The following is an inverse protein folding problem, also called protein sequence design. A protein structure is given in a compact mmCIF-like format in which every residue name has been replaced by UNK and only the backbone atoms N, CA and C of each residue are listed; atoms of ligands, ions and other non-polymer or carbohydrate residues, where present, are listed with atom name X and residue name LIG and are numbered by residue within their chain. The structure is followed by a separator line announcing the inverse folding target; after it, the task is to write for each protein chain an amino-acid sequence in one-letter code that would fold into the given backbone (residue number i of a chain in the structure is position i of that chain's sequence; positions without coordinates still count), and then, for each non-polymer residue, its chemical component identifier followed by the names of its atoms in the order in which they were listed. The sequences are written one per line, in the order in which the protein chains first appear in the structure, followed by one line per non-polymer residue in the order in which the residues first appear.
data_IF_704311977388
#
_entry.id   IF_704311977388
#
_cell.length_a   1.000
_cell.length_b   1.000
_cell.length_c   1.000
_cell.angle_alpha   90.00
_cell.angle_beta   90.00
_cell.angle_gamma   90.00
#
_symmetry.space_group_name_H-M   'P 1'
#
loop_
_entity.id
_entity.type
_entity.pdbx_description
1 polymer ?
#
# COMPACT_ATOMS: atom_id res chain seq x y z
N UNK A 1 -12.18 16.80 -7.99
CA UNK A 1 -13.53 16.17 -8.65
C UNK A 1 -14.01 17.15 -9.50
N UNK A 2 -14.41 16.91 -10.37
CA UNK A 2 -15.46 17.61 -11.62
C UNK A 2 -16.57 17.67 -11.01
N UNK A 3 -16.72 19.35 -10.82
CA UNK A 3 -18.45 19.71 -10.32
C UNK A 3 -19.39 19.55 -10.85
N UNK A 4 -20.32 19.42 -11.43
CA UNK A 4 -21.63 19.08 -12.33
C UNK A 4 -22.72 20.13 -11.79
N UNK A 5 -22.74 21.15 -10.99
CA UNK A 5 -23.28 22.33 -10.29
C UNK A 5 -23.18 23.01 -9.49
N UNK A 6 -23.49 24.11 -9.18
CA UNK A 6 -22.97 25.68 -8.36
C UNK A 6 -23.03 24.74 -7.02
N UNK A 7 -23.71 23.87 -6.50
CA UNK A 7 -23.51 23.26 -5.09
C UNK A 7 -22.51 22.90 -5.06
N UNK A 8 -22.07 21.71 -5.53
CA UNK A 8 -20.82 21.57 -5.89
C UNK A 8 -19.68 22.28 -5.62
N UNK A 9 -20.04 23.05 -6.62
CA UNK A 9 -18.18 23.93 -6.54
C UNK A 9 -18.53 25.30 -4.91
N UNK A 10 -19.63 25.56 -4.38
CA UNK A 10 -19.73 26.26 -3.21
C UNK A 10 -19.56 25.15 -2.18
N UNK A 11 -19.53 23.63 -1.83
CA UNK A 11 -19.12 23.01 -1.47
C UNK A 11 -17.47 22.46 -1.39
N UNK A 12 -16.72 22.86 -2.87
CA UNK A 12 -15.05 23.10 -2.72
C UNK A 12 -14.93 23.77 -2.21
N UNK A 13 -15.43 25.49 -2.21
CA UNK A 13 -15.14 26.62 -1.63
C UNK A 13 -15.23 26.38 -0.03
N UNK A 14 -16.11 26.05 0.23
CA UNK A 14 -15.63 25.92 1.81
C UNK A 14 -14.74 24.80 1.91
N UNK A 15 -14.79 23.58 1.49
CA UNK A 15 -13.84 22.85 2.00
C UNK A 15 -12.21 23.66 1.89
N UNK A 16 -12.28 24.13 1.19
CA UNK A 16 -10.64 25.00 0.57
C UNK A 16 -10.21 25.95 1.42
N UNK A 17 -11.71 26.70 2.54
CA UNK A 17 -11.25 27.65 3.79
C UNK A 17 -10.07 27.40 4.35
N UNK A 18 -9.04 27.57 4.33
CA UNK A 18 -8.05 27.70 5.76
C UNK A 18 -8.12 28.03 6.59
N UNK A 19 -9.02 28.88 6.83
CA UNK A 19 -9.59 29.57 8.70
C UNK A 19 -10.63 29.06 9.35
N UNK A 20 -11.03 27.64 8.79
CA UNK A 20 -12.38 26.92 8.99
C UNK A 20 -11.12 25.50 9.54
N UNK A 21 -11.90 25.04 10.88
CA UNK A 21 -11.22 23.41 11.51
C UNK A 21 -12.49 22.84 10.28
N UNK A 22 -11.67 21.36 10.23
CA UNK A 22 -12.46 20.45 9.23
C UNK A 22 -13.66 20.06 10.21
N UNK A 23 -13.70 19.85 11.20
CA UNK A 23 -15.22 19.60 11.69
C UNK A 23 -16.13 20.76 11.46
N UNK A 24 -15.70 21.70 11.90
CA UNK A 24 -16.72 22.98 10.87
C UNK A 24 -17.03 22.97 9.41
N UNK A 25 -15.89 22.74 8.72
CA UNK A 25 -15.88 22.65 7.14
C UNK A 25 -17.50 21.19 7.16
N UNK A 26 -17.34 20.32 7.61
CA UNK A 26 -18.16 19.17 7.47
C UNK A 26 -19.52 19.48 7.74
N UNK A 27 -19.57 20.32 8.73
CA UNK A 27 -21.03 20.83 9.47
C UNK A 27 -21.73 21.77 8.49
N UNK A 28 -20.79 22.51 7.67
CA UNK A 28 -21.06 23.68 6.77
C UNK A 28 -21.62 22.81 5.50
N UNK A 29 -20.76 21.84 5.15
CA UNK A 29 -20.77 21.12 3.83
C UNK A 29 -22.08 20.10 4.03
N UNK A 30 -22.36 19.39 5.06
CA UNK A 30 -23.60 18.76 5.49
C UNK A 30 -24.85 19.55 5.13
N UNK A 31 -24.79 20.54 5.71
CA UNK A 31 -25.80 21.67 5.66
C UNK A 31 -26.28 22.35 4.36
N UNK A 32 -25.26 22.56 4.08
CA UNK A 32 -25.45 23.13 2.42
C UNK A 32 -25.65 22.29 1.32
N UNK A 33 -25.35 20.90 1.18
CA UNK A 33 -25.36 19.89 0.26
C UNK A 33 -26.82 19.41 -0.21
N UNK A 34 -27.85 19.87 0.71
CA UNK A 34 -28.83 19.30 -0.14
C UNK A 34 -29.99 20.78 0.51
N UNK A 35 -30.04 21.77 -0.26
CA UNK A 35 -30.50 23.03 0.12
C UNK A 35 -32.37 22.76 0.21
N UNK A 36 -32.89 22.88 0.90
CA UNK A 36 -34.54 23.09 0.92
C UNK A 36 -35.36 23.60 -0.65
N UNK A 37 -35.95 22.44 -1.21
CA UNK A 37 -36.25 22.95 -2.24
C UNK A 37 -37.79 23.30 -2.08
N UNK A 38 -37.85 23.39 -0.95
CA UNK A 38 -39.64 23.96 -0.26
C UNK A 38 -39.71 25.11 0.36
N UNK A 39 -38.59 25.57 0.49
CA UNK A 39 -38.91 26.95 1.18
C UNK A 39 -38.53 27.95 0.03
N UNK A 40 -39.50 28.50 0.03
CA UNK A 40 -40.40 29.60 -1.23
C UNK A 40 -39.51 30.01 -1.66
N UNK A 41 -38.11 30.09 -2.43
CA UNK A 41 -37.80 31.00 -3.56
C UNK A 41 -38.76 31.68 -4.32
N UNK A 42 -38.87 32.53 -3.53
CA UNK A 42 -39.89 33.89 -4.64
C UNK A 42 -40.78 33.02 -5.76
N UNK A 43 -41.59 31.99 -5.28
CA UNK A 43 -42.97 31.68 -6.10
C UNK A 43 -43.42 32.43 -6.11
N UNK A 44 -43.70 33.60 -7.46
CA UNK A 44 -44.67 34.19 -7.76
C UNK A 44 -44.39 35.86 -7.90
N UNK A 45 -43.02 35.77 -7.42
CA UNK A 45 -42.27 37.53 -7.65
C UNK A 45 -41.27 37.49 -9.05
N UNK A 46 -41.33 38.70 -9.64
CA UNK A 46 -40.62 39.41 -10.66
C UNK A 46 -39.58 39.09 -10.04
N UNK A 47 -38.34 38.19 -10.86
CA UNK A 47 -36.78 37.77 -9.71
C UNK A 47 -36.95 36.38 -9.47
N UNK A 48 -38.07 36.03 -9.03
CA UNK A 48 -37.37 34.44 -8.47
C UNK A 48 -36.23 33.98 -9.12
N UNK A 49 -35.29 33.57 -8.18
CA UNK A 49 -34.12 33.19 -8.65
C UNK A 49 -34.66 31.29 -7.90
N UNK A 50 -34.72 30.42 -9.27
CA UNK A 50 -34.26 29.05 -8.78
C UNK A 50 -33.56 28.66 -7.78
N UNK A 51 -34.05 27.38 -6.84
CA UNK A 51 -33.29 27.10 -5.61
C UNK A 51 -32.40 26.33 -6.15
N UNK A 52 -31.33 26.77 -6.00
CA UNK A 52 -29.76 25.85 -5.91
C UNK A 52 -29.95 24.08 -6.12
N UNK A 53 -29.12 23.70 -7.14
CA UNK A 53 -29.40 22.28 -7.31
C UNK A 53 -28.71 21.81 -6.05
N UNK A 54 -29.58 19.84 -5.95
CA UNK A 54 -28.50 19.62 -5.03
C UNK A 54 -27.20 18.84 -5.17
N UNK A 55 -26.70 18.98 -4.39
CA UNK A 55 -24.88 17.86 -4.43
C UNK A 55 -25.25 16.34 -5.05
N UNK A 56 -24.48 15.88 -5.41
CA UNK A 56 -24.30 14.38 -5.46
C UNK A 56 -24.37 13.99 -4.03
N UNK A 57 -24.59 12.53 -3.88
CA UNK A 57 -23.86 11.88 -2.28
C UNK A 57 -22.69 12.02 -2.61
N UNK A 58 -22.50 10.81 -3.80
CA UNK A 58 -21.04 10.55 -3.74
C UNK A 58 -19.88 11.97 -3.73
N UNK A 59 -20.41 13.05 -4.28
CA UNK A 59 -19.66 14.32 -4.08
C UNK A 59 -19.42 14.97 -2.91
N UNK A 60 -20.63 14.72 -2.04
CA UNK A 60 -20.72 15.40 -0.86
C UNK A 60 -19.41 14.50 0.22
N UNK A 61 -19.94 13.16 0.29
CA UNK A 61 -18.96 12.32 0.77
C UNK A 61 -17.13 12.45 0.35
N UNK A 62 -17.35 12.17 -0.73
CA UNK A 62 -15.64 12.92 -1.55
C UNK A 62 -15.15 13.90 -0.77
N UNK A 63 -16.06 14.74 -1.09
CA UNK A 63 -15.54 16.44 -0.35
C UNK A 63 -15.48 16.32 1.42
N UNK A 64 -16.17 15.73 1.96
CA UNK A 64 -16.24 15.41 3.92
C UNK A 64 -14.89 14.69 3.58
N UNK A 65 -14.51 13.62 3.04
CA UNK A 65 -13.66 12.31 2.82
C UNK A 65 -12.11 12.92 2.62
N UNK A 66 -12.00 14.25 1.73
CA UNK A 66 -10.90 14.78 1.48
C UNK A 66 -10.62 15.90 2.64
N UNK A 67 -11.18 16.33 3.29
CA UNK A 67 -10.96 17.41 4.50
C UNK A 67 -10.04 16.26 5.67
N UNK A 68 -10.32 15.18 5.44
CA UNK A 68 -9.56 14.07 6.57
C UNK A 68 -8.08 13.87 6.13
N UNK A 69 -7.27 13.79 7.31
CA UNK A 69 -5.79 13.32 6.74
C UNK A 69 -6.19 11.45 6.10
N UNK A 70 -5.65 11.13 5.31
CA UNK A 70 -6.15 9.83 4.45
C UNK A 70 -4.69 9.18 4.11
N UNK A 71 -4.49 7.87 4.91
CA UNK A 71 -3.22 7.44 5.40
C UNK A 71 -3.55 6.08 4.29
N UNK A 72 -2.07 5.32 3.64
CA UNK A 72 -2.04 4.25 2.99
C UNK A 72 -0.77 3.81 3.34
N UNK A 73 -1.33 2.33 2.91
CA UNK A 73 0.22 1.63 3.07
C UNK A 73 0.04 0.89 1.46
N UNK A 74 1.26 1.04 0.70
CA UNK A 74 1.55 0.01 -0.10
C UNK A 74 2.60 -0.52 0.06
N UNK A 75 2.27 -2.05 -0.08
CA UNK A 75 3.20 -3.25 -0.17
C UNK A 75 3.50 -3.38 -1.47
N UNK A 76 5.04 -3.95 -1.42
CA UNK A 76 5.80 -4.27 -2.93
C UNK A 76 6.02 -5.48 -2.62
N UNK A 77 5.88 -6.11 -3.57
CA UNK A 77 6.86 -7.21 -4.36
C UNK A 77 8.08 -7.05 -5.58
N UNK A 78 9.36 -7.45 -5.59
CA UNK A 78 9.86 -6.99 -6.08
C UNK A 78 10.49 -8.87 -6.40
N UNK A 79 10.35 -8.85 -7.91
CA UNK A 79 11.02 -10.76 -8.22
C UNK A 79 12.57 -10.81 -8.57
N UNK A 80 12.39 -12.02 -8.45
CA UNK A 80 13.97 -12.34 -8.44
C UNK A 80 14.46 -11.54 -10.00
N UNK A 81 15.88 -11.01 -9.95
CA UNK A 81 16.13 -10.51 -11.10
C UNK A 81 15.70 -8.89 -11.23
N UNK A 82 15.15 -8.58 -10.19
CA UNK A 82 14.31 -6.96 -10.17
C UNK A 82 16.03 -6.37 -9.88
N UNK A 83 16.42 -5.31 -11.23
CA UNK A 83 17.42 -4.11 -10.77
C UNK A 83 17.66 -3.41 -9.87
N UNK A 84 18.77 -3.41 -8.99
CA UNK A 84 18.78 -2.55 -7.88
C UNK A 84 19.55 -1.07 -8.53
N UNK A 85 19.42 -0.58 -7.04
CA UNK A 85 20.00 1.02 -6.83
C UNK A 85 20.42 1.39 -5.85
N UNK A 86 21.53 2.51 -5.66
CA UNK A 86 22.14 2.71 -4.73
C UNK A 86 21.17 3.77 -3.45
N UNK A 87 21.47 4.11 -2.77
CA UNK A 87 20.36 5.05 -2.03
C UNK A 87 20.43 6.60 -2.02
N UNK A 88 20.72 6.93 -3.92
CA UNK A 88 20.75 8.01 -4.69
C UNK A 88 19.63 7.22 -5.51
N UNK A 89 19.20 6.47 -5.72
CA UNK A 89 18.07 6.02 -6.66
C UNK A 89 19.39 5.84 -7.93
N UNK A 90 20.56 5.63 -8.51
CA UNK A 90 21.23 5.25 -9.01
C UNK A 90 21.04 3.51 -9.74
N UNK A 91 21.30 3.00 -10.99
CA UNK A 91 21.71 1.87 -11.05
C UNK A 91 22.89 1.30 -10.79
N UNK A 92 22.94 0.65 -9.81
CA UNK A 92 24.03 -0.10 -9.71
C UNK A 92 24.72 -1.62 -10.37
N UNK A 93 26.02 -1.32 -10.24
CA UNK A 93 26.93 -2.20 -11.73
C UNK A 93 27.88 -2.79 -10.90
N UNK A 94 27.95 -3.61 -11.10
CA UNK A 94 29.02 -5.03 -10.92
C UNK A 94 30.41 -4.25 -10.96
N UNK A 95 31.15 -3.93 -10.20
CA UNK A 95 32.56 -3.19 -10.60
C UNK A 95 33.27 -4.27 -11.53
N UNK A 96 33.52 -5.42 -11.71
CA UNK A 96 34.48 -6.29 -12.59
C UNK A 96 33.39 -6.50 -13.78
N UNK A 97 32.69 -7.36 -13.97
CA UNK A 97 31.92 -7.03 -15.27
C UNK A 97 31.01 -5.97 -15.80
N UNK A 98 30.71 -4.98 -15.08
CA UNK A 98 29.69 -4.31 -15.59
C UNK A 98 28.73 -4.30 -16.07
N UNK A 99 28.05 -5.27 -15.13
CA UNK A 99 26.91 -5.58 -15.00
C UNK A 99 25.73 -5.33 -14.32
N UNK A 100 24.42 -5.16 -14.97
CA UNK A 100 23.65 -4.33 -13.88
C UNK A 100 22.94 -5.21 -12.79
N UNK A 101 23.28 -5.04 -11.25
CA UNK A 101 23.12 -5.88 -9.93
C UNK A 101 21.70 -5.90 -9.42
N UNK A 102 21.37 -7.27 -9.62
CA UNK A 102 19.85 -7.87 -9.61
C UNK A 102 19.76 -8.10 -8.29
N UNK A 103 18.41 -8.66 -7.69
CA UNK A 103 17.79 -9.08 -6.65
C UNK A 103 18.13 -10.39 -6.81
N UNK A 104 18.77 -11.17 -5.93
CA UNK A 104 18.87 -12.89 -6.34
C UNK A 104 17.48 -13.43 -5.61
N UNK A 105 16.75 -13.18 -4.49
CA UNK A 105 15.55 -13.86 -4.51
C UNK A 105 14.95 -13.44 -4.22
N UNK A 106 14.31 -11.82 -5.06
CA UNK A 106 13.59 -11.26 -4.30
C UNK A 106 13.23 -10.29 -3.39
N UNK A 107 12.50 -9.15 -3.46
CA UNK A 107 12.25 -8.86 -1.88
C UNK A 107 10.76 -8.18 -1.52
N UNK A 108 10.31 -7.92 -0.27
CA UNK A 108 9.02 -7.46 0.02
C UNK A 108 8.88 -6.63 0.93
N UNK A 109 8.97 -5.80 1.11
CA UNK A 109 8.51 -4.25 1.72
C UNK A 109 6.96 -3.89 1.99
N UNK A 110 7.43 -2.77 3.06
CA UNK A 110 5.93 -2.08 2.54
C UNK A 110 6.57 -0.27 2.75
N UNK A 111 5.62 0.31 2.35
CA UNK A 111 5.47 1.97 2.74
C UNK A 111 4.35 2.24 3.07
N UNK A 112 4.62 3.67 4.35
CA UNK A 112 3.13 4.25 4.20
C UNK A 112 3.45 5.63 3.98
N UNK A 113 2.22 6.55 3.39
CA UNK A 113 2.37 7.53 3.77
C UNK A 113 0.56 8.34 4.34
N UNK A 114 0.94 9.49 4.48
CA UNK A 114 -0.30 10.19 5.09
C UNK A 114 -0.71 11.49 4.32
N UNK A 115 0.14 11.16 3.36
CA UNK A 115 -0.30 12.19 2.02
C UNK A 115 0.44 13.62 2.06
N UNK A 116 1.90 13.53 2.92
CA UNK A 116 2.32 14.51 2.74
C UNK A 116 3.94 13.71 2.96
N UNK A 117 4.32 12.93 3.26
CA UNK A 117 5.59 11.89 3.76
C UNK A 117 5.07 10.47 2.95
N UNK A 118 6.36 9.71 2.92
CA UNK A 118 6.31 8.62 2.48
C UNK A 118 7.51 7.72 3.43
N UNK A 119 7.00 7.07 4.08
CA UNK A 119 8.26 5.84 5.19
C UNK A 119 8.25 4.76 4.41
N UNK A 120 9.02 3.96 3.87
CA UNK A 120 9.01 2.71 3.62
C UNK A 120 10.09 1.99 4.78
N UNK A 121 10.28 1.13 4.97
CA UNK A 121 10.26 0.00 5.80
C UNK A 121 10.65 -1.42 5.00
N UNK A 122 12.08 -2.26 4.54
CA UNK A 122 11.73 -3.72 4.35
C UNK A 122 13.17 -3.98 5.39
N UNK A 123 13.52 -5.63 5.22
CA UNK A 123 14.47 -5.94 5.78
C UNK A 123 15.55 -6.69 4.88
N UNK A 124 16.72 -6.77 5.12
CA UNK A 124 17.61 -7.10 3.95
C UNK A 124 19.04 -7.79 4.96
N UNK A 125 19.73 -9.03 4.56
CA UNK A 125 21.11 -8.82 5.43
C UNK A 125 22.22 -7.62 4.83
N UNK A 126 22.59 -7.40 5.81
CA UNK A 126 23.86 -6.12 5.35
C UNK A 126 24.78 -6.12 4.86
N UNK A 127 24.84 -8.09 4.67
CA UNK A 127 25.74 -8.56 3.53
C UNK A 127 25.52 -9.57 2.44
N UNK A 128 25.42 -9.08 1.11
CA UNK A 128 24.58 -10.20 0.31
C UNK A 128 24.62 -11.74 0.92
N UNK A 129 23.48 -12.09 0.82
CA UNK A 129 23.55 -13.61 1.74
C UNK A 129 22.20 -14.40 1.41
N UNK A 130 21.97 -15.08 2.26
CA UNK A 130 20.80 -16.21 2.84
C UNK A 130 20.85 -16.24 4.48
N UNK A 131 21.87 -15.81 5.27
CA UNK A 131 22.14 -15.98 6.32
C UNK A 131 23.07 -15.06 7.13
N UNK A 132 22.59 -13.91 8.36
CA UNK A 132 23.50 -13.05 8.47
C UNK A 132 22.82 -11.91 9.57
N UNK A 133 24.02 -10.88 9.80
CA UNK A 133 23.31 -9.68 10.14
C UNK A 133 22.53 -9.01 9.17
N UNK A 134 21.57 -8.99 9.87
CA UNK A 134 20.04 -8.02 8.84
C UNK A 134 20.23 -6.50 9.33
N UNK A 135 19.13 -5.47 8.87
CA UNK A 135 19.05 -4.36 9.08
C UNK A 135 17.44 -4.13 8.33
N UNK A 136 16.86 -3.40 8.87
CA UNK A 136 15.76 -2.66 8.50
C UNK A 136 16.42 -1.00 7.85
N UNK A 137 15.66 -1.30 6.44
CA UNK A 137 16.16 0.14 5.66
C UNK A 137 14.97 1.11 4.81
N UNK A 138 15.23 2.15 5.12
CA UNK A 138 14.04 3.47 4.79
C UNK A 138 14.40 3.43 2.78
N UNK A 139 15.18 2.63 3.01
CA UNK A 139 15.15 2.98 1.07
C UNK A 139 14.87 1.91 -0.15
N UNK A 140 13.84 0.75 0.82
CA UNK A 140 13.92 0.06 -0.51
C UNK A 140 13.40 0.63 -1.85
N UNK A 141 12.33 1.46 -1.64
CA UNK A 141 11.56 1.77 -2.67
C UNK A 141 12.33 2.56 -3.58
N UNK A 142 13.49 2.99 -3.31
CA UNK A 142 14.44 3.51 -4.59
C UNK A 142 15.52 2.55 -4.90
N UNK A 143 15.70 1.44 -3.78
CA UNK A 143 16.89 0.04 -4.10
C UNK A 143 16.21 -0.56 -5.09
N UNK A 144 14.49 -1.16 -5.24
CA UNK A 144 14.13 -1.82 -6.23
C UNK A 144 14.02 -1.47 -7.61
N UNK A 145 13.80 -0.82 -9.01
CA UNK A 145 13.20 -0.60 -9.70
C UNK A 145 12.61 -1.49 -10.36
N UNK A 146 11.15 -0.73 -10.62
CA UNK A 146 10.32 -1.20 -11.04
C UNK A 146 9.49 -2.50 -10.19
N UNK A 147 9.54 -2.98 -8.84
CA UNK A 147 9.01 -4.06 -8.42
C UNK A 147 7.57 -4.85 -9.12
N UNK A 148 7.57 -6.23 -9.28
CA UNK A 148 6.89 -7.51 -10.08
C UNK A 148 5.74 -6.86 -9.82
N UNK A 149 4.79 -6.40 -8.08
CA UNK A 149 3.87 -6.37 -8.24
C UNK A 149 3.56 -5.26 -7.01
N UNK A 150 2.87 -4.27 -6.49
CA UNK A 150 2.16 -3.15 -5.62
C UNK A 150 0.92 -3.26 -5.52
N UNK A 151 0.69 -3.80 -4.06
CA UNK A 151 -0.81 -3.15 -3.42
C UNK A 151 -0.49 -1.96 -3.15
N UNK A 152 -1.70 -1.25 -3.11
CA UNK A 152 -2.03 -0.04 -1.96
C UNK A 152 -3.32 -0.10 -1.41
N UNK A 153 -3.15 0.23 -0.46
CA UNK A 153 -4.73 0.10 0.45
C UNK A 153 -4.90 1.29 1.50
N UNK A 154 -6.07 2.14 0.92
CA UNK A 154 -6.36 3.19 2.14
C UNK A 154 -6.53 2.21 3.67
N UNK A 155 -6.21 3.01 4.62
CA UNK A 155 -5.91 2.32 6.15
C UNK A 155 -6.36 3.87 7.05
N UNK A 156 -6.46 3.50 8.34
CA UNK A 156 -7.30 4.09 9.33
C UNK A 156 -5.76 4.64 9.53
N UNK A 157 -5.66 5.65 10.48
CA UNK A 157 -4.93 6.32 11.41
C UNK A 157 -4.23 5.44 11.80
N UNK A 158 -5.05 4.22 12.92
CA UNK A 158 -4.35 3.09 13.90
C UNK A 158 -3.62 2.58 13.42
N UNK A 159 -4.02 1.93 11.95
CA UNK A 159 -2.99 1.13 10.93
C UNK A 159 -1.68 2.15 10.78
N UNK A 160 -1.78 3.26 10.22
CA UNK A 160 -0.85 4.08 9.46
C UNK A 160 0.29 3.83 11.26
N UNK A 161 0.00 4.54 12.33
CA UNK A 161 0.77 4.78 13.47
C UNK A 161 1.14 3.36 14.12
N UNK A 162 0.63 2.26 14.15
CA UNK A 162 0.85 0.86 14.15
C UNK A 162 2.42 0.77 13.09
N UNK A 163 1.89 0.73 12.49
CA UNK A 163 2.90 0.29 10.83
C UNK A 163 3.89 1.15 11.10
N UNK A 164 4.00 2.29 11.48
CA UNK A 164 5.03 3.55 11.24
C UNK A 164 5.75 2.69 13.25
N UNK A 165 5.15 2.92 13.96
CA UNK A 165 5.66 2.72 15.16
C UNK A 165 6.90 1.08 14.90
N UNK A 166 6.15 0.11 14.64
CA UNK A 166 6.63 -0.82 14.08
C UNK A 166 7.71 -0.90 13.40
N UNK A 167 8.23 -0.88 12.34
CA UNK A 167 9.08 0.01 11.64
C UNK A 167 9.96 0.80 12.49
N UNK A 168 9.86 2.06 12.78
CA UNK A 168 10.84 3.01 13.70
C UNK A 168 11.23 2.00 14.70
N UNK A 169 10.78 1.30 15.03
CA UNK A 169 11.23 0.31 16.17
C UNK A 169 12.24 -0.62 15.14
N UNK A 170 12.16 -1.17 14.46
CA UNK A 170 13.01 -1.95 13.74
C UNK A 170 14.23 -1.27 13.44
N UNK A 171 14.14 0.00 13.13
CA UNK A 171 14.87 0.73 12.44
C UNK A 171 15.92 0.99 13.63
N UNK A 172 15.51 1.52 14.29
CA UNK A 172 15.93 1.88 15.59
C UNK A 172 16.73 0.60 16.47
N UNK A 173 16.82 -0.60 16.31
CA UNK A 173 17.48 -1.62 17.14
C UNK A 173 16.40 -2.32 18.23
N UNK A 174 15.15 -1.90 18.58
CA UNK A 174 14.39 -1.85 20.06
C UNK A 174 13.56 -2.81 19.23
N UNK A 175 12.94 -3.32 18.38
CA UNK A 175 11.47 -4.41 18.04
C UNK A 175 11.94 -5.39 19.01
N UNK A 176 11.15 -5.70 20.05
CA UNK A 176 11.32 -6.44 20.98
C UNK A 176 11.00 -7.98 20.49
N UNK A 177 9.84 -7.80 19.13
CA UNK A 177 9.24 -8.74 18.45
C UNK A 177 10.01 -9.41 17.51
N UNK A 178 11.12 -8.63 16.94
CA UNK A 178 11.73 -9.10 15.77
C UNK A 178 13.34 -9.05 15.60
N UNK A 179 14.34 -10.27 15.32
CA UNK A 179 15.67 -10.55 15.67
C UNK A 179 16.06 -9.90 14.30
N UNK A 180 16.98 -9.39 14.48
CA UNK A 180 17.54 -8.58 13.34
C UNK A 180 18.77 -9.46 13.07
N UNK A 181 18.57 -11.21 12.91
CA UNK A 181 20.08 -11.65 13.09
C UNK A 181 18.93 -12.42 11.42
N UNK A 182 19.45 -12.19 10.06
CA UNK A 182 18.21 -12.97 8.96
C UNK A 182 18.42 -13.92 8.60
N UNK A 183 17.72 -14.80 7.96
CA UNK A 183 17.43 -16.09 7.67
C UNK A 183 16.30 -15.93 6.97
N UNK A 184 16.98 -16.56 5.16
CA UNK A 184 15.83 -15.97 4.20
C UNK A 184 14.92 -17.65 4.44
N UNK A 185 14.75 -18.41 4.93
CA UNK A 185 13.77 -19.52 5.37
C UNK A 185 12.78 -19.15 6.14
N UNK A 186 13.01 -18.03 7.47
CA UNK A 186 11.93 -17.98 8.89
C UNK A 186 12.39 -16.75 9.26
N UNK A 187 13.32 -15.98 8.73
CA UNK A 187 13.66 -14.45 9.44
C UNK A 187 13.89 -13.29 8.29
N UNK A 188 12.74 -13.23 6.99
CA UNK A 188 13.55 -12.81 6.07
C UNK A 188 12.58 -11.43 5.71
N UNK A 189 12.88 -10.98 4.51
CA UNK A 189 12.07 -9.74 3.84
C UNK A 189 10.57 -10.01 4.29
N UNK A 190 9.87 -11.14 4.19
CA UNK A 190 8.57 -11.73 4.13
C UNK A 190 8.36 -11.51 5.37
N UNK A 191 8.88 -12.42 6.32
CA UNK A 191 8.19 -12.69 7.36
C UNK A 191 8.38 -11.30 8.50
N UNK A 192 9.55 -9.96 8.14
CA UNK A 192 9.51 -9.06 8.66
C UNK A 192 7.92 -7.67 8.50
N UNK A 193 7.65 -8.02 6.62
CA UNK A 193 6.47 -7.16 6.35
C UNK A 193 5.41 -8.05 6.61
N UNK A 194 5.27 -9.07 6.52
CA UNK A 194 3.97 -9.99 7.34
C UNK A 194 3.73 -9.32 9.00
N UNK A 195 4.76 -9.40 9.83
CA UNK A 195 4.97 -9.22 11.20
C UNK A 195 4.29 -7.53 11.11
N UNK A 196 5.13 -6.89 10.37
CA UNK A 196 4.73 -5.46 10.24
C UNK A 196 2.92 -5.34 9.89
N UNK A 197 2.32 -5.70 9.19
CA UNK A 197 0.95 -5.76 8.74
C UNK A 197 0.26 -6.17 9.91
N UNK A 198 0.11 -7.18 10.06
CA UNK A 198 -0.06 -8.04 11.34
C UNK A 198 -0.01 -7.28 12.86
N UNK A 199 0.95 -6.75 12.97
CA UNK A 199 0.80 -5.56 14.37
C UNK A 199 -0.21 -4.47 14.26
N UNK A 200 -0.84 -4.06 12.66
CA UNK A 200 -1.75 -3.44 12.38
C UNK A 200 -2.89 -3.56 12.10
N UNK A 201 -2.94 -4.71 12.18
CA UNK A 201 -3.84 -5.59 11.86
C UNK A 201 -4.29 -5.95 11.07
N UNK A 202 -3.58 -5.87 10.02
CA UNK A 202 -3.72 -6.12 8.28
C UNK A 202 -3.16 -7.39 8.26
N UNK A 203 -4.60 -8.63 7.91
CA UNK A 203 -4.28 -9.56 8.10
C UNK A 203 -4.49 -10.15 6.31
N UNK A 204 -4.20 -11.32 5.52
CA UNK A 204 -4.41 -11.89 4.53
C UNK A 204 -5.49 -12.85 5.03
N UNK A 205 -6.90 -12.83 3.83
CA UNK A 205 -7.53 -13.95 3.83
C UNK A 205 -6.72 -15.16 3.07
N UNK A 206 -8.05 -16.42 2.58
CA UNK A 206 -7.45 -17.46 2.23
C UNK A 206 -7.66 -17.05 0.88
N UNK A 207 -6.71 -17.59 0.19
CA UNK A 207 -6.35 -17.93 -1.58
C UNK A 207 -6.08 -19.41 -2.16
N UNK A 208 -6.16 -19.29 -3.46
CA UNK A 208 -5.72 -20.28 -4.28
C UNK A 208 -4.56 -21.10 -4.22
N UNK A 209 -3.37 -20.46 -3.81
CA UNK A 209 -1.84 -21.18 -3.17
C UNK A 209 -1.97 -21.34 -1.85
N UNK A 210 -3.19 -21.48 -0.99
CA UNK A 210 -2.90 -22.10 0.47
C UNK A 210 -3.14 -23.57 0.03
N UNK A 211 -2.30 -24.11 -0.17
CA UNK A 211 -1.89 -25.75 -0.66
C UNK A 211 -2.16 -26.55 0.53
N UNK A 212 -1.26 -26.00 1.62
CA UNK A 212 -1.23 -26.55 2.72
C UNK A 212 -1.96 -26.24 3.79
N UNK A 213 -2.90 -27.28 4.36
CA UNK A 213 -3.81 -26.69 5.55
C UNK A 213 -3.05 -25.83 6.97
N UNK A 214 -1.58 -25.85 6.94
CA UNK A 214 -1.07 -25.19 7.87
C UNK A 214 -0.87 -23.58 7.45
N UNK A 215 -1.22 -23.09 5.95
CA UNK A 215 -0.80 -22.13 5.73
C UNK A 215 -2.54 -21.26 5.90
N UNK A 216 -3.83 -22.46 6.07
CA UNK A 216 -5.07 -22.18 5.78
C UNK A 216 -5.26 -21.35 7.49
N UNK A 217 -4.69 -22.40 8.39
CA UNK A 217 -4.45 -22.22 9.83
C UNK A 217 -3.90 -21.33 10.33
N UNK A 218 -3.15 -20.86 9.47
CA UNK A 218 -2.24 -19.92 10.10
C UNK A 218 -3.20 -18.38 10.08
N UNK A 219 -3.71 -18.36 9.11
CA UNK A 219 -4.35 -16.81 8.88
C UNK A 219 -5.91 -17.31 9.56
N UNK A 220 -5.91 -17.91 9.94
CA UNK A 220 -7.42 -18.69 10.88
C UNK A 220 -7.16 -18.08 11.96
N UNK A 221 -5.43 -18.36 12.31
CA UNK A 221 -5.04 -17.55 14.22
C UNK A 221 -4.25 -16.72 13.95
N UNK A 222 -4.26 -15.75 12.51
CA UNK A 222 -4.08 -14.51 12.52
C UNK A 222 -2.24 -14.47 13.03
N UNK A 223 -1.83 -15.74 12.56
CA UNK A 223 -0.11 -16.17 12.44
C UNK A 223 0.42 -16.40 11.27
N UNK A 224 -0.12 -15.90 10.42
CA UNK A 224 0.83 -15.93 9.00
C UNK A 224 1.99 -15.36 8.72
N UNK A 225 2.94 -16.12 8.53
CA UNK A 225 4.10 -14.83 8.55
C UNK A 225 5.21 -15.05 6.55
N UNK A 226 4.10 -15.75 6.12
CA UNK A 226 4.39 -15.78 4.35
C UNK A 226 4.35 -16.79 3.86
N UNK A 227 4.77 -16.82 2.36
CA UNK A 227 5.54 -18.32 1.53
C UNK A 227 7.27 -17.65 1.64
N UNK A 228 8.38 -19.19 1.27
CA UNK A 228 9.46 -18.89 1.32
C UNK A 228 9.86 -17.48 0.44
N UNK A 229 8.83 -17.88 -0.97
CA UNK A 229 9.15 -17.30 -1.94
C UNK A 229 8.94 -15.95 -2.08
N UNK A 230 9.36 -14.96 -2.47
CA UNK A 230 8.20 -13.41 -2.92
C UNK A 230 6.87 -13.69 -3.63
N UNK A 231 7.41 -13.58 -5.34
CA UNK A 231 6.18 -14.34 -5.90
C UNK A 231 4.82 -15.29 -5.11
N UNK A 232 5.43 -16.25 -4.20
CA UNK A 232 3.79 -16.80 -3.70
C UNK A 232 3.00 -16.19 -2.67
N UNK A 233 3.76 -14.73 -2.38
CA UNK A 233 2.88 -14.17 -1.45
C UNK A 233 2.02 -12.86 -1.61
N UNK A 234 2.06 -12.65 -3.67
CA UNK A 234 1.23 -11.75 -4.06
C UNK A 234 0.26 -12.53 -4.01
N UNK A 235 -0.83 -13.68 -4.27
CA UNK A 235 -1.72 -13.63 -3.80
C UNK A 235 -2.60 -13.53 -2.81
N UNK A 236 -1.51 -13.59 -1.26
CA UNK A 236 -1.93 -13.49 -0.47
C UNK A 236 -2.21 -11.95 0.19
N UNK A 237 -1.04 -11.33 -0.47
CA UNK A 237 -1.05 -9.88 -0.37
C UNK A 237 -2.72 -9.16 -1.07
N UNK A 238 -3.00 -9.86 -1.85
CA UNK A 238 -4.20 -9.75 -2.85
C UNK A 238 -5.14 -9.87 -1.78
N UNK A 239 -6.10 -10.46 -0.76
CA UNK A 239 -6.60 -10.89 0.04
C UNK A 239 -7.19 -10.44 1.22
N UNK A 240 -5.64 -9.14 1.42
CA UNK A 240 -5.89 -8.56 2.58
C UNK A 240 -7.18 -7.51 2.95
N UNK A 241 -8.21 -7.41 3.48
CA UNK A 241 -9.33 -6.94 3.15
C UNK A 241 -8.90 -5.61 3.50
N UNK A 242 -9.54 -4.55 2.31
CA UNK A 242 -9.37 -3.08 2.48
C UNK A 242 -9.98 -2.71 3.42
N UNK A 243 -9.25 -2.05 4.62
CA UNK A 243 -10.26 -0.71 5.70
C UNK A 243 -11.49 0.16 4.93
N UNK A 244 -11.17 0.38 3.48
CA UNK A 244 -11.98 1.05 2.72
C UNK A 244 -12.22 1.03 1.18
N UNK A 245 -12.80 -0.46 1.16
CA UNK A 245 -13.23 -1.27 0.03
C UNK A 245 -13.54 -0.35 -1.06
N UNK A 246 -14.25 0.86 -0.99
CA UNK A 246 -14.52 1.62 -2.11
C UNK A 246 -13.36 3.10 -2.32
N UNK A 247 -12.75 2.96 -1.54
CA UNK A 247 -11.60 3.72 -1.86
C UNK A 247 -10.61 4.08 -3.11
N UNK A 248 -11.08 5.17 -3.40
CA UNK A 248 -10.55 5.45 -5.05
C UNK A 248 -8.62 5.36 -4.63
N UNK A 249 -7.75 5.45 -3.27
CA UNK A 249 -6.65 5.03 -3.35
C UNK A 249 -6.00 3.66 -3.69
N UNK A 250 -7.11 2.82 -3.60
CA UNK A 250 -7.29 1.00 -3.20
C UNK A 250 -6.42 1.41 -5.38
N UNK A 251 -5.14 0.40 -4.96
CA UNK A 251 -4.48 0.59 -6.72
C UNK A 251 -3.90 -0.86 -6.62
N UNK A 252 -3.76 -1.93 -7.80
CA UNK A 252 -3.02 -2.94 -8.20
C UNK A 252 -2.02 -2.49 -9.23
N UNK A 253 -0.42 -2.86 -9.45
CA UNK A 253 -0.06 -2.88 -10.34
C UNK A 253 0.92 -3.98 -10.66
N UNK A 254 1.24 -4.56 -11.85
CA UNK A 254 2.21 -5.24 -12.12
C UNK A 254 3.06 -4.57 -12.80
N UNK A 255 3.75 -4.81 -12.72
CA UNK A 255 5.17 -4.63 -13.54
C UNK A 255 5.78 -5.81 -14.87
N UNK A 256 6.42 -5.68 -15.69
CA UNK A 256 6.62 -6.86 -16.27
C UNK A 256 7.65 -8.15 -15.23
N UNK A 257 7.37 -8.65 -16.10
CA UNK A 257 8.63 -10.05 -15.23
C UNK A 257 10.70 -9.51 -15.59
N UNK A 258 11.44 -8.68 -14.82
CA UNK A 258 12.88 -9.31 -15.49
C UNK A 258 12.65 -10.67 -16.44
N UNK A 259 13.82 -10.40 -16.83
CA UNK A 259 14.73 -11.53 -17.77
C UNK A 259 15.85 -12.05 -15.97
N UNK A 260 15.61 -13.65 -16.39
CA UNK A 260 16.42 -14.26 -15.53
C UNK A 260 17.35 -15.12 -15.57
N UNK A 261 18.36 -14.91 -14.66
CA UNK A 261 19.92 -15.62 -15.40
C UNK A 261 19.40 -17.31 -14.98
N UNK A 262 20.36 -17.99 -15.11
CA UNK A 262 20.34 -19.64 -15.10
C UNK A 262 19.99 -20.18 -13.46
N UNK A 263 21.15 -19.10 -12.42
CA UNK A 263 21.14 -19.71 -11.20
C UNK A 263 19.80 -18.51 -10.56
N UNK A 264 19.09 -17.66 -11.19
CA UNK A 264 17.83 -17.33 -10.78
C UNK A 264 16.97 -18.11 -11.48
N UNK A 265 16.74 -18.74 -12.02
CA UNK A 265 16.01 -20.26 -12.70
C UNK A 265 15.87 -21.18 -11.70
N UNK A 266 17.01 -21.96 -11.57
CA UNK A 266 17.41 -22.91 -10.36
C UNK A 266 16.66 -22.21 -8.56
N UNK A 267 16.97 -21.20 -8.41
CA UNK A 267 16.78 -20.56 -7.12
C UNK A 267 15.02 -20.18 -7.08
N UNK A 268 13.98 -19.79 -7.95
CA UNK A 268 12.63 -20.11 -8.69
C UNK A 268 11.75 -20.98 -9.29
N UNK A 269 12.86 -22.05 -9.53
CA UNK A 269 11.98 -23.34 -9.97
C UNK A 269 11.18 -24.01 -8.96
N UNK A 270 9.76 -24.07 -8.84
CA UNK A 270 8.64 -24.70 -8.21
C UNK A 270 8.38 -26.04 -9.26
N UNK A 271 8.27 -27.07 -8.92
CA UNK A 271 8.06 -28.33 -9.76
C UNK A 271 6.41 -28.37 -9.75
N UNK A 272 5.77 -27.28 -10.82
CA UNK A 272 4.66 -27.56 -11.23
C UNK A 272 4.46 -26.89 -13.03
N UNK A 273 4.02 -27.91 -14.11
CA UNK A 273 3.33 -26.93 -14.74
C UNK A 273 2.96 -26.03 -15.19
N UNK A 274 3.54 -25.01 -16.19
CA UNK A 274 2.92 -23.33 -16.23
C UNK A 274 2.21 -23.83 -17.13
N UNK A 275 0.86 -23.67 -16.57
CA UNK A 275 0.36 -23.50 -17.64
C UNK A 275 0.10 -21.87 -18.08
N UNK A 276 0.66 -21.13 -19.05
CA UNK A 276 0.43 -19.96 -19.68
C UNK A 276 -0.50 -19.26 -19.29
N UNK A 277 -1.18 -18.68 -18.64
CA UNK A 277 -2.24 -17.29 -18.46
C UNK A 277 -1.52 -16.24 -19.37
N UNK A 278 -1.84 -16.55 -20.98
CA UNK A 278 -2.21 -15.72 -22.10
C UNK A 278 -3.43 -14.64 -21.38
N UNK A 279 -3.08 -13.34 -20.83
CA UNK A 279 -4.02 -12.64 -21.05
C UNK A 279 -4.32 -12.06 -22.48
N UNK A 280 -5.08 -12.07 -23.05
CA UNK A 280 -5.99 -11.48 -24.15
C UNK A 280 -6.71 -9.87 -23.48
#
# INVERSE_FOLDING_TARGET
MKTTNTTEELLLDIANKDNLSNEIKKNIINGTAYPDQKSNYAAGKPCATCPPPQARSEFVENVIRSLDKRYIVTIYAAHPGTPLNDNSGHPRFDAETSERIVSAAGHMWYEISDGKSNDAYGFAPIKSGVIGPGVVTEYDTKHYEKPRYSRTLEITGEHYNQLKKYGDLAVRKKNPDFDLYYNGAWNSCIDFTWKALRSAGLKPGITWNDFSDINRINKILGTFDGDIKVDNNIPHIKTIPAPFPKSDLNKEHYNKRPEKTPEQKLLTQAETNETDIKIS
#
